data_IF_579114304230
#
_entry.id   IF_579114304230
#
_cell.length_a   1.000
_cell.length_b   1.000
_cell.length_c   1.000
_cell.angle_alpha   90.00
_cell.angle_beta   90.00
_cell.angle_gamma   90.00
#
_symmetry.space_group_name_H-M   'P 1'
#
loop_
_entity.id
_entity.type
_entity.pdbx_description
1 polymer ?
#
# COMPACT_ATOMS: atom_id res chain seq x y z
N UNK A 1 -14.98 4.73 7.42
CA UNK A 1 -13.44 4.48 6.74
C UNK A 1 -12.94 5.69 5.89
N UNK A 2 -11.56 5.85 5.52
CA UNK A 2 -11.06 7.09 4.69
C UNK A 2 -11.20 6.14 3.74
N UNK A 3 -10.94 5.21 3.21
CA UNK A 3 -11.06 4.59 1.81
C UNK A 3 -12.92 4.17 1.29
N UNK A 4 -12.76 4.74 0.22
CA UNK A 4 -13.66 4.78 -0.50
C UNK A 4 -14.02 3.51 -1.20
N UNK A 5 -12.89 2.50 -1.68
CA UNK A 5 -12.95 0.71 -1.48
C UNK A 5 -11.76 0.75 -1.12
N UNK A 6 -11.42 -0.84 -0.50
CA UNK A 6 -10.96 -1.85 -0.33
C UNK A 6 -10.50 -3.02 -1.88
N UNK A 7 -9.86 -3.57 -2.19
CA UNK A 7 -9.59 -4.59 -2.91
C UNK A 7 -8.25 -5.60 -2.74
N UNK A 8 -8.54 -6.91 -3.11
CA UNK A 8 -6.92 -7.57 -2.92
C UNK A 8 -7.36 -8.61 -4.58
N UNK A 9 -6.23 -8.63 -4.78
CA UNK A 9 -6.01 -9.51 -6.02
C UNK A 9 -6.09 -11.28 -5.81
N UNK A 10 -5.71 -11.39 -4.37
CA UNK A 10 -5.92 -12.99 -4.07
C UNK A 10 -5.76 -13.21 -2.82
N UNK A 11 -6.50 -14.15 -2.43
CA UNK A 11 -6.33 -14.88 -0.55
C UNK A 11 -4.97 -15.05 -0.69
N UNK A 12 -4.12 -14.82 0.83
CA UNK A 12 -2.60 -14.26 0.88
C UNK A 12 -2.51 -16.11 1.39
N UNK A 13 -2.75 -17.42 0.66
CA UNK A 13 -2.41 -18.86 0.51
C UNK A 13 -2.02 -19.58 -0.52
N UNK A 14 -1.34 -20.63 -0.27
CA UNK A 14 -0.77 -21.36 -1.45
C UNK A 14 -0.01 -20.88 -2.43
N UNK A 15 0.15 -20.64 -3.51
CA UNK A 15 0.92 -20.30 -3.98
C UNK A 15 0.92 -18.78 -4.36
N UNK A 16 -0.04 -18.25 -4.13
CA UNK A 16 -0.11 -16.33 -3.91
C UNK A 16 0.89 -16.20 -2.51
N UNK A 17 0.94 -16.49 -1.51
CA UNK A 17 1.41 -16.60 -0.28
C UNK A 17 2.83 -16.42 -0.87
N UNK A 18 3.19 -18.19 -1.78
CA UNK A 18 4.63 -18.53 -1.99
C UNK A 18 5.12 -17.03 -3.03
N UNK A 19 4.49 -16.37 -4.05
CA UNK A 19 4.68 -15.70 -4.84
C UNK A 19 5.24 -14.40 -4.38
N UNK A 20 4.47 -13.62 -3.46
CA UNK A 20 4.62 -12.36 -2.32
C UNK A 20 5.02 -12.61 -1.55
N UNK A 21 5.56 -13.88 -1.24
CA UNK A 21 7.19 -14.02 -0.13
C UNK A 21 8.37 -13.74 -0.81
N UNK A 22 8.75 -14.49 -2.03
CA UNK A 22 9.91 -14.43 -3.21
C UNK A 22 10.19 -13.09 -3.48
N UNK A 23 8.83 -12.59 -4.17
CA UNK A 23 9.27 -10.50 -3.96
C UNK A 23 9.69 -9.87 -2.85
N UNK A 24 8.99 -10.72 -1.70
CA UNK A 24 9.96 -10.08 -0.02
C UNK A 24 11.26 -10.27 0.10
N UNK A 25 11.70 -11.62 -0.36
CA UNK A 25 12.80 -12.03 0.35
C UNK A 25 14.18 -12.11 -0.42
N UNK A 26 13.61 -12.34 -1.79
CA UNK A 26 14.55 -12.68 -2.93
C UNK A 26 14.90 -11.84 -3.79
N UNK A 27 14.85 -10.86 -4.05
CA UNK A 27 14.52 -9.14 -4.56
C UNK A 27 14.04 -9.77 -6.20
N UNK A 28 13.23 -10.95 -6.17
CA UNK A 28 12.56 -10.82 -7.32
C UNK A 28 11.75 -10.17 -8.01
N UNK A 29 11.80 -8.83 -8.20
CA UNK A 29 11.11 -8.21 -9.10
C UNK A 29 10.48 -8.85 -10.32
N UNK A 30 10.94 -9.69 -10.71
CA UNK A 30 10.89 -10.33 -12.14
C UNK A 30 9.00 -11.19 -11.75
N UNK A 31 8.95 -11.49 -10.61
CA UNK A 31 7.81 -12.34 -9.80
C UNK A 31 6.18 -11.63 -9.88
N UNK A 32 6.98 -9.98 -9.60
CA UNK A 32 5.15 -9.49 -9.45
C UNK A 32 5.04 -9.04 -10.74
N UNK A 33 5.28 -9.01 -11.66
CA UNK A 33 4.87 -8.84 -13.15
C UNK A 33 3.79 -9.80 -13.19
N UNK A 34 4.06 -11.51 -13.62
CA UNK A 34 3.19 -11.94 -13.92
C UNK A 34 2.01 -12.54 -12.62
N UNK A 35 2.25 -12.13 -11.13
CA UNK A 35 1.18 -12.03 -10.90
C UNK A 35 0.23 -10.85 -11.05
N UNK A 36 0.88 -9.87 -11.41
CA UNK A 36 -0.47 -8.62 -12.05
C UNK A 36 -1.24 -9.26 -13.24
N UNK A 37 -0.09 -9.96 -13.79
CA UNK A 37 -0.86 -10.69 -15.40
C UNK A 37 -2.00 -11.65 -14.98
N UNK A 38 -1.85 -12.30 -13.67
CA UNK A 38 -3.50 -13.01 -13.20
C UNK A 38 -4.25 -12.17 -12.38
N UNK A 39 -3.61 -11.62 -11.64
CA UNK A 39 -4.52 -10.36 -11.27
C UNK A 39 -5.79 -10.09 -11.70
N UNK A 40 -6.95 -10.05 -10.85
CA UNK A 40 -8.45 -9.43 -11.25
C UNK A 40 -8.13 -8.21 -10.80
N UNK A 41 -8.00 -7.15 -12.23
CA UNK A 41 -7.95 -5.96 -11.81
C UNK A 41 -9.65 -5.10 -11.72
N UNK A 42 -10.27 -6.08 -12.38
CA UNK A 42 -11.83 -5.60 -12.66
C UNK A 42 -12.09 -4.95 -11.33
N UNK A 43 -12.81 -3.83 -11.38
CA UNK A 43 -13.61 -2.95 -10.79
C UNK A 43 -12.32 -2.18 -9.94
N UNK A 44 -11.42 -1.61 -9.94
CA UNK A 44 -10.53 -0.76 -9.89
C UNK A 44 -11.47 0.34 -10.40
N UNK A 45 -11.68 1.68 -9.58
CA UNK A 45 -11.63 2.77 -10.24
C UNK A 45 -11.28 3.64 -11.55
N UNK A 46 -11.90 4.22 -12.53
CA UNK A 46 -11.40 4.19 -13.62
C UNK A 46 -11.34 6.08 -13.71
N UNK A 47 -11.62 6.70 -12.81
CA UNK A 47 -11.39 8.10 -12.55
C UNK A 47 -9.84 8.22 -11.33
N UNK A 48 -8.92 7.37 -11.48
CA UNK A 48 -7.78 7.45 -11.08
C UNK A 48 -7.00 8.38 -11.52
N UNK A 49 -6.52 9.19 -10.70
CA UNK A 49 -5.05 10.36 -10.95
C UNK A 49 -3.84 9.78 -11.26
N UNK A 50 -3.21 9.01 -9.70
CA UNK A 50 -2.64 8.89 -9.57
C UNK A 50 -2.74 7.33 -8.42
N UNK A 51 -1.42 6.58 -8.77
CA UNK A 51 -0.96 5.38 -7.91
C UNK A 51 0.27 5.94 -6.77
N UNK A 52 0.04 5.44 -5.69
CA UNK A 52 1.60 5.31 -4.75
C UNK A 52 1.31 4.23 -4.11
N UNK A 53 2.38 4.03 -2.75
CA UNK A 53 2.51 2.72 -2.21
C UNK A 53 2.46 2.93 -0.88
N UNK A 54 2.25 2.25 0.16
CA UNK A 54 2.43 1.96 1.64
C UNK A 54 3.87 2.51 1.49
N UNK A 55 4.24 3.45 2.72
CA UNK A 55 5.86 3.63 2.88
C UNK A 55 6.23 2.42 3.98
N UNK A 56 7.00 1.59 3.52
CA UNK A 56 7.96 0.75 4.37
C UNK A 56 8.86 1.50 5.53
N UNK A 57 8.68 1.13 6.78
CA UNK A 57 10.27 1.67 7.94
C UNK A 57 11.51 1.50 7.37
N UNK A 58 12.08 2.58 7.41
CA UNK A 58 13.29 2.78 7.37
C UNK A 58 14.34 2.10 7.63
N UNK A 59 13.88 1.39 8.66
CA UNK A 59 15.15 0.16 9.15
C UNK A 59 15.07 -1.17 7.92
N UNK A 60 13.89 -1.18 7.64
CA UNK A 60 13.27 -2.36 6.90
C UNK A 60 13.79 -2.51 5.45
N UNK A 61 13.91 -0.95 4.99
CA UNK A 61 14.12 -0.30 3.50
C UNK A 61 15.94 -0.42 3.57
N UNK A 62 16.16 -0.42 3.98
CA UNK A 62 17.97 -0.61 4.49
C UNK A 62 18.40 -1.87 4.46
N UNK A 63 17.67 -2.69 4.89
CA UNK A 63 17.88 -4.36 5.22
C UNK A 63 17.33 -5.33 3.73
N UNK A 64 16.46 -4.71 3.08
CA UNK A 64 16.00 -5.05 1.88
C UNK A 64 15.68 -4.95 0.70
N UNK A 65 16.35 -3.51 0.27
CA UNK A 65 16.99 -2.12 -0.41
C UNK A 65 15.62 -2.16 -1.28
N UNK A 66 14.57 -2.33 -1.29
CA UNK A 66 13.03 -2.13 -1.92
C UNK A 66 12.28 -2.29 -0.93
N UNK A 67 11.34 -1.66 -1.34
CA UNK A 67 9.73 -1.35 -1.12
C UNK A 67 9.26 -2.39 -1.97
N UNK A 68 8.34 -3.60 -1.64
CA UNK A 68 7.58 -4.35 -2.20
C UNK A 68 6.44 -4.24 -2.76
N UNK A 69 5.71 -2.99 -1.90
CA UNK A 69 4.22 -2.27 -2.26
C UNK A 69 4.80 -1.28 -3.18
N UNK A 70 5.93 -0.56 -3.31
CA UNK A 70 6.22 0.19 -4.83
C UNK A 70 6.43 -0.38 -5.89
N UNK A 71 7.21 -1.54 -6.01
CA UNK A 71 6.95 -2.35 -6.92
C UNK A 71 5.85 -2.69 -7.50
N UNK A 72 4.73 -3.48 -6.49
CA UNK A 72 3.70 -3.77 -7.21
C UNK A 72 2.68 -2.30 -7.49
N UNK A 73 2.69 -1.44 -6.91
CA UNK A 73 2.61 -0.21 -7.48
C UNK A 73 2.61 0.35 -8.81
N UNK A 74 4.10 0.37 -9.11
CA UNK A 74 4.65 1.10 -10.27
C UNK A 74 3.96 -0.02 -11.73
N UNK A 75 3.97 -1.45 -11.48
CA UNK A 75 3.88 -1.88 -12.49
C UNK A 75 2.14 -1.80 -12.33
N UNK A 76 1.47 -1.85 -11.49
CA UNK A 76 0.10 -1.45 -11.41
C UNK A 76 -0.19 -0.32 -12.16
N UNK A 77 0.29 0.64 -11.90
CA UNK A 77 0.40 2.04 -12.39
C UNK A 77 0.01 1.87 -14.04
N UNK A 78 1.56 1.37 -14.39
CA UNK A 78 2.00 1.13 -16.12
C UNK A 78 0.57 0.15 -16.77
N UNK A 79 0.39 -0.62 -15.88
CA UNK A 79 -1.46 -1.31 -16.68
C UNK A 79 -2.60 -0.56 -16.41
N UNK A 80 -2.57 0.50 -15.68
CA UNK A 80 -3.76 1.43 -15.31
C UNK A 80 -3.21 2.92 -16.43
N UNK A 81 -2.23 2.94 -16.55
CA UNK A 81 -1.80 4.46 -17.45
C UNK A 81 -1.68 5.24 -16.96
N UNK A 82 -1.43 5.01 -15.53
CA UNK A 82 -1.56 6.52 -14.23
C UNK A 82 0.16 5.99 -14.28
N UNK A 83 0.07 8.12 -14.08
CA UNK A 83 1.47 8.08 -13.30
C UNK A 83 1.88 7.30 -11.80
N UNK A 84 2.60 6.89 -11.07
CA UNK A 84 3.60 6.22 -9.83
C UNK A 84 4.11 7.35 -9.15
N UNK A 85 4.14 7.96 -8.06
CA UNK A 85 4.75 8.61 -7.47
C UNK A 85 4.73 8.02 -5.92
N UNK A 86 5.78 7.32 -5.29
CA UNK A 86 6.36 7.15 -4.15
C UNK A 86 6.28 8.16 -3.05
N UNK A 87 6.74 9.18 -3.30
CA UNK A 87 6.82 10.55 -2.72
C UNK A 87 5.81 10.72 -2.24
N UNK A 88 4.49 10.74 -2.51
CA UNK A 88 2.87 11.37 -2.42
C UNK A 88 3.29 10.76 -1.25
N UNK A 89 3.46 9.77 -0.14
CA UNK A 89 3.40 9.28 0.99
C UNK A 89 4.21 8.84 1.90
N UNK A 90 4.88 9.46 2.50
CA UNK A 90 5.65 8.90 3.82
C UNK A 90 5.65 9.13 5.36
N UNK A 91 6.34 7.53 5.96
CA UNK A 91 6.05 7.55 7.03
C UNK A 91 6.65 8.38 8.22
N UNK A 92 6.00 9.02 8.85
CA UNK A 92 6.72 9.51 10.21
C UNK A 92 7.42 8.65 11.00
N UNK A 93 8.72 9.76 11.26
CA UNK A 93 9.40 8.73 12.37
C UNK A 93 8.24 9.08 13.87
N UNK A 94 8.04 7.59 14.54
CA UNK A 94 7.69 6.95 15.83
C UNK A 94 9.28 7.47 16.11
N UNK A 95 8.57 8.37 17.68
CA UNK A 95 9.26 8.20 18.80
C UNK A 95 9.34 6.85 19.42
N UNK A 96 10.39 5.86 19.78
CA UNK A 96 9.84 5.01 20.58
C UNK A 96 8.92 4.78 21.43
N UNK A 97 7.52 4.66 21.79
CA UNK A 97 6.90 4.85 22.76
C UNK A 97 6.77 2.50 22.36
N UNK A 98 7.75 2.22 23.40
CA UNK A 98 7.24 0.76 24.22
C UNK A 98 6.22 0.69 24.17
N UNK A 99 5.47 -0.24 23.23
CA UNK A 99 4.94 -1.20 24.16
C UNK A 99 4.58 -2.08 23.19
N UNK A 100 4.73 -3.50 23.45
CA UNK A 100 4.22 -4.94 22.92
C UNK A 100 2.91 -4.83 23.67
N UNK A 101 2.24 -4.82 23.02
CA UNK A 101 0.94 -5.71 23.10
C UNK A 101 0.52 -6.11 21.95
N UNK A 102 -0.32 -7.63 22.51
CA UNK A 102 -0.80 -8.52 20.94
C UNK A 102 -2.37 -8.09 20.35
N UNK A 103 -2.76 -6.85 20.99
CA UNK A 103 -4.56 -6.80 20.70
C UNK A 103 -4.85 -5.82 19.20
N UNK A 104 -5.78 -6.11 18.43
CA UNK A 104 -5.93 -5.77 16.93
C UNK A 104 -6.37 -4.42 17.36
N UNK A 105 -7.19 -4.14 18.44
CA UNK A 105 -7.49 -2.99 18.41
C UNK A 105 -5.75 -1.57 19.08
N UNK A 106 -4.92 -2.38 19.51
CA UNK A 106 -3.87 -1.61 19.65
C UNK A 106 -3.01 -1.31 18.42
N UNK A 107 -3.11 -2.43 17.05
CA UNK A 107 -2.79 -2.27 15.84
C UNK A 107 -3.22 -1.06 15.46
N UNK A 108 -4.16 -0.80 15.54
CA UNK A 108 -5.37 0.07 14.85
C UNK A 108 -4.78 1.09 15.24
N UNK A 109 -4.81 1.98 16.57
CA UNK A 109 -4.27 2.91 17.52
C UNK A 109 -2.72 3.11 17.11
N UNK A 110 -1.68 1.79 16.94
CA UNK A 110 -0.78 2.62 16.33
C UNK A 110 -0.46 2.90 15.23
N UNK A 111 -1.28 2.93 13.92
CA UNK A 111 -1.12 3.41 12.45
C UNK A 111 -1.77 4.27 12.46
N UNK A 112 -2.46 5.29 13.57
CA UNK A 112 -2.82 6.39 13.39
C UNK A 112 -1.99 7.60 13.19
N UNK A 113 -2.11 8.29 12.53
CA UNK A 113 -0.76 9.61 12.48
C UNK A 113 0.47 9.21 11.93
N UNK A 114 0.92 7.72 11.76
CA UNK A 114 2.10 7.08 10.98
C UNK A 114 2.67 7.66 9.67
N UNK A 115 1.46 7.99 9.11
CA UNK A 115 1.86 8.68 8.12
C UNK A 115 1.65 9.94 7.43
N UNK A 116 2.11 10.93 6.45
CA UNK A 116 2.02 12.02 6.13
C UNK A 116 2.32 11.98 4.35
N UNK A 117 1.01 12.85 4.10
CA UNK A 117 1.19 13.12 2.54
C UNK A 117 1.70 14.20 1.89
N UNK A 118 2.30 14.29 1.02
CA UNK A 118 3.02 15.76 0.09
C UNK A 118 1.30 16.48 -0.41
N UNK A 119 1.09 17.32 -0.14
CA UNK A 119 -0.15 18.01 -0.39
C UNK A 119 0.07 18.85 -1.83
N UNK A 120 1.10 19.39 -2.58
CA UNK A 120 1.53 19.38 -3.85
C UNK A 120 1.55 18.24 -4.60
N UNK A 121 1.53 16.80 -4.35
CA UNK A 121 1.79 16.05 -5.13
C UNK A 121 0.06 15.23 -5.40
N UNK A 122 -0.78 15.44 -4.19
CA UNK A 122 -2.06 14.75 -4.09
C UNK A 122 -3.09 15.68 -3.81
N UNK A 123 -2.89 17.15 -3.86
CA UNK A 123 -3.95 17.52 -3.71
C UNK A 123 -5.23 17.57 -5.51
N UNK A 124 -6.61 17.20 -4.81
CA UNK A 124 -7.66 17.81 -6.12
C UNK A 124 -7.71 16.15 -6.47
N UNK A 125 -6.63 15.05 -6.34
CA UNK A 125 -6.39 14.08 -7.06
C UNK A 125 -7.00 12.37 -6.60
N UNK A 126 -7.57 11.61 -7.36
CA UNK A 126 -7.95 10.41 -6.80
C UNK A 126 -6.73 9.60 -6.86
N UNK A 127 -6.46 8.92 -5.84
CA UNK A 127 -5.40 8.31 -5.35
C UNK A 127 -5.94 6.76 -5.52
N UNK A 128 -4.82 5.79 -5.43
CA UNK A 128 -4.81 4.44 -5.50
C UNK A 128 -3.48 4.30 -4.49
N UNK A 129 -3.87 3.40 -3.70
CA UNK A 129 -2.58 3.37 -2.39
C UNK A 129 -2.80 1.85 -2.79
N UNK A 130 -1.41 0.90 -2.75
CA UNK A 130 -0.84 0.02 -2.91
C UNK A 130 -0.23 -0.73 -1.99
N UNK A 131 -0.62 -1.99 -1.49
CA UNK A 131 0.31 -2.35 -0.63
C UNK A 131 0.87 -4.18 -1.34
N UNK A 132 1.04 -4.47 -0.33
CA UNK A 132 1.42 -5.95 -0.62
C UNK A 132 0.99 -7.15 0.01
N UNK A 133 0.51 -6.91 1.37
CA UNK A 133 -0.58 -7.81 1.96
C UNK A 133 -1.53 -7.10 2.87
N UNK A 134 -2.69 -7.54 3.03
CA UNK A 134 -3.60 -6.89 3.79
C UNK A 134 -4.11 -7.99 4.59
N UNK A 135 -4.77 -7.23 5.80
CA UNK A 135 -5.36 -8.12 6.78
C UNK A 135 -6.68 -7.36 7.17
N UNK A 136 -6.69 -6.36 8.07
CA UNK A 136 -7.85 -5.48 8.48
C UNK A 136 -7.69 -4.36 7.39
N UNK A 137 -7.03 -3.52 6.60
CA UNK A 137 -6.61 -2.72 5.74
C UNK A 137 -6.50 -1.65 6.67
N UNK A 138 -6.02 -1.21 8.20
CA UNK A 138 -6.00 -0.64 8.98
C UNK A 138 -4.50 0.39 8.53
N UNK A 139 -4.16 -0.64 7.84
CA UNK A 139 -2.48 0.42 7.50
C UNK A 139 -3.04 1.54 5.74
N UNK A 140 -3.74 0.63 5.14
CA UNK A 140 -4.30 1.30 4.00
C UNK A 140 -5.23 2.63 4.54
N UNK A 141 -6.25 2.43 5.40
CA UNK A 141 -6.79 2.86 6.08
C UNK A 141 -6.12 4.54 6.59
N UNK A 142 -5.06 4.12 7.46
CA UNK A 142 -4.46 5.10 8.26
C UNK A 142 -3.67 6.12 6.82
N UNK A 143 -3.30 5.39 6.05
CA UNK A 143 -2.54 5.95 4.12
C UNK A 143 -3.29 6.83 4.27
N UNK A 144 -5.26 6.40 3.87
CA UNK A 144 -5.95 7.11 3.12
C UNK A 144 -6.35 8.28 4.08
N UNK A 145 -6.04 8.50 5.09
CA UNK A 145 -6.43 9.31 6.29
C UNK A 145 -5.47 10.54 5.75
N UNK A 146 -4.06 10.38 6.18
CA UNK A 146 -3.47 11.30 5.52
C UNK A 146 -3.43 11.98 4.45
N UNK A 147 -3.67 10.92 3.23
CA UNK A 147 -3.68 11.61 1.97
C UNK A 147 -5.26 12.56 1.70
N UNK A 148 -6.12 12.24 2.10
CA UNK A 148 -7.47 13.16 2.42
C UNK A 148 -7.31 14.52 3.56
N UNK A 149 -6.65 14.14 4.44
CA UNK A 149 -5.97 15.07 4.83
C UNK A 149 -4.52 16.49 4.05
N UNK A 150 -4.37 15.64 3.15
CA UNK A 150 -3.38 16.87 2.39
C UNK A 150 -3.94 17.31 1.22
N UNK A 151 -5.29 17.00 0.98
CA UNK A 151 -6.31 17.64 0.50
C UNK A 151 -6.81 16.53 -0.93
N UNK A 152 -6.11 15.27 -1.07
CA UNK A 152 -6.65 14.20 -1.76
C UNK A 152 -8.31 14.52 -1.94
N UNK A 153 -8.79 14.12 -3.60
CA UNK A 153 -10.12 14.24 -3.72
C UNK A 153 -10.95 13.22 -3.09
N UNK A 154 -10.48 11.70 -3.32
CA UNK A 154 -10.80 10.25 -2.97
C UNK A 154 -9.45 9.55 -2.74
N UNK A 155 -9.51 8.14 -2.19
CA UNK A 155 -8.81 7.64 -1.95
C UNK A 155 -9.06 5.97 -1.99
N UNK A 156 -8.59 5.45 -2.92
CA UNK A 156 -8.37 3.62 -2.70
C UNK A 156 -7.37 3.10 -2.41
N UNK A 157 -7.80 2.19 -2.17
CA UNK A 157 -6.83 0.73 -1.74
C UNK A 157 -6.66 -0.39 -2.42
N UNK A 158 -5.98 -0.88 -2.35
CA UNK A 158 -5.70 -2.12 -3.19
C UNK A 158 -4.22 -3.26 -2.81
N UNK A 159 -4.35 -4.30 -2.47
CA UNK A 159 -3.34 -5.24 -1.81
C UNK A 159 -3.12 -6.11 -3.43
N UNK A 160 -2.12 -6.70 -3.26
CA UNK A 160 -1.59 -7.80 -3.74
C UNK A 160 -2.55 -9.26 -2.92
N UNK A 161 -2.47 -8.89 -1.99
CA UNK A 161 -2.94 -10.19 -1.44
C UNK A 161 -4.00 -10.31 0.18
N UNK A 162 -4.95 -10.44 0.63
CA UNK A 162 -5.25 -10.70 1.64
C UNK A 162 -5.12 -12.20 2.44
N UNK A 163 -4.64 -11.50 3.89
CA UNK A 163 -4.86 -12.66 5.04
C UNK A 163 -6.03 -12.26 5.46
N UNK A 164 -7.27 -13.15 6.20
CA UNK A 164 -7.97 -13.40 6.38
C UNK A 164 -7.97 -13.66 8.12
#
# INVERSE_FOLDING_TARGET
PALRSLRAAFLFEGAARRAVLAVKYQSLTATAAPMLDVADLGGLPTDLDLVTAVPMPGGRRRRRGHNQAAVFGRLLAGRLGRPFDERALRRRRRTPQQVRQPDRAARRANVRGAFAADAARVRDRAVLVVDDVTTSGATLNACAEALLSAGAASVDGWAVARED
#
